data_IF_187935206058
#
_entry.id   IF_187935206058
#
_cell.length_a   1.000
_cell.length_b   1.000
_cell.length_c   1.000
_cell.angle_alpha   90.00
_cell.angle_beta   90.00
_cell.angle_gamma   90.00
#
_symmetry.space_group_name_H-M   'P 1'
#
loop_
_entity.id
_entity.type
_entity.pdbx_description
1 polymer ?
#
# COMPACT_ATOMS: atom_id res chain seq x y z
N UNK A 1 -2.69 7.39 -3.89
CA UNK A 1 -1.45 7.19 -4.58
C UNK A 1 -1.84 6.50 -5.25
N UNK A 2 -1.07 6.06 -6.70
CA UNK A 2 -1.56 5.13 -7.47
C UNK A 2 -2.32 5.96 -8.77
N UNK A 3 -2.72 5.15 -9.66
CA UNK A 3 -3.80 5.99 -10.54
C UNK A 3 -4.67 7.16 -10.56
N UNK A 4 -4.51 8.04 -11.11
CA UNK A 4 -5.25 9.25 -10.51
C UNK A 4 -6.31 9.08 -10.13
N UNK A 5 -6.85 9.79 -9.53
CA UNK A 5 -8.51 9.69 -9.41
C UNK A 5 -9.43 8.52 -9.85
N UNK A 6 -8.56 7.23 -9.70
CA UNK A 6 -9.29 6.37 -10.00
C UNK A 6 -10.30 5.69 -8.85
N UNK A 7 -10.02 5.56 -7.29
CA UNK A 7 -10.81 5.53 -6.77
C UNK A 7 -12.12 6.74 -6.39
N UNK A 8 -11.65 7.95 -7.12
CA UNK A 8 -12.85 8.94 -7.17
C UNK A 8 -13.91 7.81 -8.16
N UNK A 9 -13.08 7.97 -9.22
CA UNK A 9 -14.39 7.22 -10.24
C UNK A 9 -14.70 5.93 -10.02
N UNK A 10 -13.91 4.82 -9.39
CA UNK A 10 -15.23 3.85 -8.90
C UNK A 10 -15.60 4.05 -7.46
N UNK A 11 -15.90 5.27 -6.88
CA UNK A 11 -16.56 5.70 -5.58
C UNK A 11 -17.87 6.31 -6.34
N UNK A 12 -18.76 6.69 -7.77
CA UNK A 12 -19.54 6.98 -8.46
C UNK A 12 -20.42 5.84 -8.66
N UNK A 13 -19.90 4.40 -8.44
CA UNK A 13 -20.66 3.31 -8.70
C UNK A 13 -20.41 1.99 -7.22
N UNK A 14 -21.44 2.67 -6.67
CA UNK A 14 -21.19 2.06 -5.22
C UNK A 14 -21.21 0.40 -4.99
N UNK A 15 -21.76 0.45 -5.95
CA UNK A 15 -21.96 -1.36 -6.24
C UNK A 15 -20.68 -1.77 -6.38
N UNK A 16 -19.34 -1.08 -7.18
CA UNK A 16 -18.12 -1.54 -7.19
C UNK A 16 -17.32 -1.79 -6.10
N UNK A 17 -18.25 -1.39 -4.77
CA UNK A 17 -17.37 -1.07 -3.16
C UNK A 17 -18.26 -1.92 -2.34
N UNK A 18 -17.31 -2.89 -2.37
CA UNK A 18 -18.49 -3.65 -0.99
C UNK A 18 -18.23 -3.84 0.35
N UNK A 19 -19.31 -3.72 1.25
CA UNK A 19 -18.62 -3.59 2.68
C UNK A 19 -18.54 -5.17 3.20
N UNK A 20 -17.51 -5.13 3.65
CA UNK A 20 -17.76 -6.80 4.07
C UNK A 20 -17.19 -6.45 5.53
N UNK A 21 -17.50 -8.03 6.01
CA UNK A 21 -17.31 -7.66 7.70
C UNK A 21 -15.79 -8.45 7.73
N UNK A 22 -15.13 -8.63 8.74
CA UNK A 22 -13.61 -8.67 8.90
C UNK A 22 -13.62 -10.39 9.26
N UNK A 23 -14.88 -10.79 9.53
CA UNK A 23 -14.33 -12.44 9.54
C UNK A 23 -14.64 -13.00 8.36
N UNK A 24 -14.69 -12.39 7.56
CA UNK A 24 -14.54 -12.75 6.15
C UNK A 24 -13.43 -13.50 5.65
N UNK A 25 -12.42 -12.68 6.48
CA UNK A 25 -10.50 -12.89 6.39
C UNK A 25 -10.17 -13.49 7.29
N UNK A 26 -10.82 -14.54 8.32
CA UNK A 26 -10.40 -15.20 9.30
C UNK A 26 -10.08 -16.68 8.40
N UNK A 27 -8.84 -16.95 8.93
CA UNK A 27 -8.12 -17.88 8.49
C UNK A 27 -7.29 -17.42 6.66
N UNK A 28 -7.30 -16.40 6.47
CA UNK A 28 -6.68 -15.95 5.33
C UNK A 28 -5.43 -15.22 4.97
N UNK A 29 -4.27 -15.48 3.99
CA UNK A 29 -3.56 -14.27 3.97
C UNK A 29 -3.74 -13.40 2.89
N UNK A 30 -3.27 -12.42 3.61
CA UNK A 30 -3.62 -10.86 3.16
C UNK A 30 -2.15 -10.40 3.14
N UNK A 31 -1.88 -9.98 1.63
CA UNK A 31 -0.62 -9.55 1.25
C UNK A 31 -0.66 -8.10 1.51
N UNK A 32 0.41 -6.79 1.78
CA UNK A 32 0.22 -5.59 2.62
C UNK A 32 2.04 -5.37 1.93
N UNK A 33 1.27 -3.88 1.30
CA UNK A 33 2.61 -2.80 1.34
C UNK A 33 2.96 -2.52 2.61
N UNK A 34 4.28 -3.13 2.92
CA UNK A 34 4.54 -2.44 4.57
C UNK A 34 5.32 -0.96 4.16
N UNK A 35 5.44 0.02 3.18
CA UNK A 35 6.01 0.72 2.95
C UNK A 35 4.91 1.98 3.10
N UNK A 36 3.55 1.80 2.47
CA UNK A 36 2.28 1.85 2.87
C UNK A 36 1.60 1.78 4.24
N UNK A 37 1.73 1.07 4.49
CA UNK A 37 1.29 0.66 6.25
C UNK A 37 2.18 1.92 7.18
N UNK A 38 3.39 1.64 7.16
CA UNK A 38 4.29 2.55 8.15
C UNK A 38 4.34 3.91 7.80
N UNK A 39 3.96 4.09 6.46
CA UNK A 39 4.09 6.05 6.22
C UNK A 39 2.83 6.39 7.02
N UNK A 40 1.19 5.27 6.88
CA UNK A 40 -0.04 5.95 7.67
C UNK A 40 0.20 5.81 8.74
N UNK A 41 0.79 4.94 9.42
CA UNK A 41 1.08 4.49 10.90
C UNK A 41 1.91 6.25 10.98
N UNK A 42 3.56 6.52 10.69
CA UNK A 42 4.02 7.87 10.97
C UNK A 42 2.94 8.94 11.09
N UNK A 43 2.28 8.95 9.97
CA UNK A 43 1.45 10.21 9.30
C UNK A 43 0.39 10.46 10.53
N UNK A 44 -0.09 9.04 10.60
CA UNK A 44 -1.08 9.08 11.98
C UNK A 44 -0.94 9.43 13.28
N UNK A 45 0.59 9.26 13.89
CA UNK A 45 1.14 9.52 14.76
C UNK A 45 1.60 11.11 15.04
N UNK A 46 2.00 11.68 13.67
CA UNK A 46 2.59 13.00 13.76
C UNK A 46 1.68 14.11 13.66
N UNK A 47 0.36 13.30 13.19
CA UNK A 47 -1.07 14.02 14.03
C UNK A 47 -1.25 14.84 15.08
N UNK A 48 -0.76 13.94 16.08
CA UNK A 48 -0.30 14.53 17.56
C UNK A 48 0.36 15.83 17.72
N UNK A 49 1.53 15.81 16.93
CA UNK A 49 2.86 16.88 16.42
C UNK A 49 4.12 16.38 17.00
N UNK A 50 3.76 14.93 17.55
CA UNK A 50 4.87 14.29 17.83
C UNK A 50 5.19 13.29 17.68
N UNK A 51 6.65 12.27 17.36
CA UNK A 51 6.70 10.91 16.98
C UNK A 51 7.10 9.96 18.36
N UNK A 52 6.89 8.59 18.17
CA UNK A 52 6.62 8.02 19.70
C UNK A 52 8.26 7.69 19.57
N UNK A 53 9.07 8.10 21.06
CA UNK A 53 10.25 8.04 21.04
C UNK A 53 10.84 7.23 22.25
N UNK A 54 11.72 6.41 22.61
CA UNK A 54 12.33 5.91 23.49
C UNK A 54 13.10 6.61 25.14
N UNK A 55 13.15 6.13 25.48
CA UNK A 55 14.13 6.61 26.81
C UNK A 55 15.45 7.10 26.30
N UNK A 56 15.03 6.69 25.35
CA UNK A 56 17.03 7.03 25.29
C UNK A 56 16.81 8.07 23.65
N UNK A 57 15.86 8.52 23.55
CA UNK A 57 15.37 9.46 22.18
C UNK A 57 15.40 8.95 21.15
N UNK A 58 15.19 7.41 20.95
CA UNK A 58 14.87 7.38 19.34
C UNK A 58 13.67 6.92 19.06
N UNK A 59 13.61 7.38 17.70
CA UNK A 59 11.85 6.96 16.84
C UNK A 59 11.56 5.78 17.07
N UNK A 60 10.53 5.19 17.78
CA UNK A 60 10.47 3.97 17.95
C UNK A 60 9.04 3.73 17.04
N UNK A 61 8.12 4.92 16.78
CA UNK A 61 6.99 4.93 16.32
C UNK A 61 6.41 3.66 15.04
N UNK A 62 7.42 3.25 13.85
CA UNK A 62 7.35 2.52 12.82
C UNK A 62 7.78 1.22 13.48
N UNK A 63 8.39 0.84 14.84
CA UNK A 63 8.10 -0.27 15.70
C UNK A 63 7.04 -0.84 16.33
N UNK A 64 6.08 -0.07 17.31
CA UNK A 64 5.59 0.14 17.95
C UNK A 64 4.10 -0.17 16.97
N UNK A 65 4.07 1.09 15.82
CA UNK A 65 2.97 0.81 15.11
C UNK A 65 2.55 -0.34 14.13
N UNK A 66 3.68 -1.17 13.71
CA UNK A 66 4.05 -2.22 12.97
C UNK A 66 3.43 -3.29 14.10
N UNK A 67 3.85 -3.38 14.97
CA UNK A 67 3.36 -4.58 16.23
C UNK A 67 2.16 -4.80 16.70
N UNK A 68 2.12 -3.86 16.98
CA UNK A 68 -0.02 -3.85 17.15
C UNK A 68 -0.47 -4.37 15.84
N UNK A 69 0.00 -3.52 15.00
CA UNK A 69 -1.29 -3.77 14.15
C UNK A 69 -1.07 -5.13 13.27
N UNK A 70 0.12 -5.57 13.37
CA UNK A 70 0.15 -7.21 13.15
C UNK A 70 0.03 -8.06 14.04
N UNK A 71 -0.64 -7.74 15.36
CA UNK A 71 -1.03 -8.39 16.83
C UNK A 71 -3.11 -8.40 16.06
N UNK A 72 -2.90 -6.90 15.54
CA UNK A 72 -4.54 -6.51 15.48
C UNK A 72 -5.22 -7.48 14.64
N UNK A 73 -4.60 -7.64 12.98
CA UNK A 73 -4.51 -8.57 12.68
C UNK A 73 -4.94 -10.49 13.22
N UNK A 74 -4.01 -10.63 13.53
CA UNK A 74 -3.55 -12.00 14.24
C UNK A 74 -4.55 -12.20 14.98
N UNK A 75 -4.83 -11.36 16.03
CA UNK A 75 -6.26 -11.26 16.48
C UNK A 75 -7.42 -11.74 15.89
N UNK A 76 -7.84 -10.98 14.82
CA UNK A 76 -9.22 -11.43 13.99
C UNK A 76 -8.55 -13.10 13.33
N UNK A 77 -7.74 -13.85 13.50
CA UNK A 77 -7.26 -14.37 12.49
C UNK A 77 -6.97 -15.07 11.43
N UNK A 78 -6.43 -13.49 10.84
CA UNK A 78 -6.05 -13.12 9.49
C UNK A 78 -4.03 -13.41 9.47
N UNK A 79 -3.81 -13.85 9.24
CA UNK A 79 -2.04 -14.14 8.62
C UNK A 79 -1.96 -12.72 7.36
N UNK A 80 -0.96 -11.94 8.04
CA UNK A 80 -0.55 -11.05 7.26
C UNK A 80 0.83 -12.02 6.36
N UNK A 81 0.92 -10.90 5.35
CA UNK A 81 2.16 -11.71 4.35
C UNK A 81 2.70 -10.05 3.93
N UNK A 82 3.65 -9.65 4.68
CA UNK A 82 4.38 -8.43 4.59
C UNK A 82 5.54 -8.06 3.05
N UNK A 83 5.11 -7.10 2.49
CA UNK A 83 6.44 -6.76 1.16
C UNK A 83 6.97 -5.90 1.00
N UNK A 84 8.40 -6.23 1.36
CA UNK A 84 9.16 -4.87 1.08
C UNK A 84 8.91 -4.19 -0.29
N UNK A 85 9.23 -2.99 -0.55
CA UNK A 85 10.22 -2.68 -2.00
C UNK A 85 11.37 -2.89 -1.77
N UNK A 86 11.62 -3.62 -3.44
CA UNK A 86 13.13 -3.56 -3.63
C UNK A 86 13.98 -2.20 -4.20
N UNK A 87 14.31 -2.74 -5.51
CA UNK A 87 14.66 -1.70 -6.48
C UNK A 87 13.72 -0.75 -7.23
N UNK A 88 13.66 0.69 -7.29
CA UNK A 88 12.44 1.04 -7.82
C UNK A 88 13.25 0.79 -9.07
N UNK A 89 11.50 0.48 -10.20
CA UNK A 89 12.38 0.62 -11.59
C UNK A 89 12.24 2.18 -12.43
N UNK A 90 13.40 1.92 -13.26
CA UNK A 90 13.88 3.39 -13.76
C UNK A 90 12.73 4.33 -14.51
N UNK A 91 11.49 3.74 -15.09
CA UNK A 91 10.16 4.77 -15.21
C UNK A 91 9.92 4.95 -14.03
N UNK A 92 9.89 4.66 -13.09
CA UNK A 92 9.42 6.08 -11.79
C UNK A 92 10.62 6.74 -11.65
N UNK A 93 11.58 7.42 -12.19
CA UNK A 93 12.80 8.01 -11.11
C UNK A 93 12.10 9.41 -10.80
N UNK A 94 11.62 10.31 -12.25
CA UNK A 94 10.81 11.33 -12.27
C UNK A 94 9.73 11.91 -11.20
N UNK A 95 8.91 10.70 -10.72
CA UNK A 95 8.07 10.80 -9.56
C UNK A 95 8.90 10.25 -8.13
N UNK A 96 9.54 9.44 -8.34
CA UNK A 96 10.70 9.47 -6.72
C UNK A 96 11.40 11.15 -6.70
N UNK A 97 12.41 11.67 -7.61
CA UNK A 97 12.52 12.63 -7.33
C UNK A 97 12.03 14.20 -6.88
N UNK A 98 10.79 14.20 -7.53
CA UNK A 98 9.51 15.08 -7.29
C UNK A 98 8.95 14.53 -6.14
N UNK A 99 9.18 13.97 -5.71
CA UNK A 99 8.68 13.10 -3.90
C UNK A 99 10.03 13.96 -3.22
N UNK A 100 11.24 13.41 -3.44
CA UNK A 100 11.98 13.93 -2.57
C UNK A 100 12.51 15.73 -2.58
N UNK A 101 12.02 16.28 -4.25
CA UNK A 101 12.26 17.79 -3.78
C UNK A 101 10.60 18.05 -2.85
N UNK A 102 9.79 18.08 -2.68
CA UNK A 102 8.82 17.94 -2.26
C UNK A 102 8.87 18.17 -0.60
N UNK A 103 9.75 16.45 -0.11
CA UNK A 103 10.36 16.54 1.03
C UNK A 103 10.75 16.77 1.30
N UNK A 104 11.95 17.81 0.74
CA UNK A 104 12.98 18.70 1.02
C UNK A 104 12.34 20.34 1.27
N UNK A 105 11.34 20.65 0.93
CA UNK A 105 10.84 21.59 0.61
C UNK A 105 9.65 21.68 1.83
N UNK A 106 9.65 20.47 2.27
CA UNK A 106 8.22 20.46 3.57
C UNK A 106 9.39 20.63 4.51
N UNK A 107 11.00 20.18 4.86
CA UNK A 107 11.97 20.46 5.63
C UNK A 107 12.10 21.92 6.10
N UNK A 108 12.29 22.49 4.85
CA UNK A 108 12.70 24.04 5.26
C UNK A 108 11.63 24.99 5.52
N UNK A 109 10.68 24.73 5.05
CA UNK A 109 8.77 24.59 5.21
C UNK A 109 8.75 24.64 6.70
N UNK A 110 9.32 23.60 7.43
CA UNK A 110 8.93 23.02 8.94
C UNK A 110 9.74 23.96 9.86
N UNK A 111 11.22 24.25 9.76
CA UNK A 111 12.19 25.15 10.33
C UNK A 111 11.44 26.51 10.71
N UNK A 112 10.68 27.27 9.47
CA UNK A 112 10.35 27.92 9.37
C UNK A 112 8.52 28.76 9.97
N UNK A 113 8.25 27.03 10.14
CA UNK A 113 6.22 27.60 10.59
C UNK A 113 6.28 27.88 12.12
N UNK A 114 5.45 28.98 12.14
CA UNK A 114 5.09 29.66 13.42
C UNK A 114 4.35 29.11 13.90
N UNK A 115 3.14 28.57 13.30
CA UNK A 115 1.91 28.25 13.67
C UNK A 115 1.82 26.33 14.08
N UNK A 116 1.16 26.33 15.19
CA UNK A 116 1.30 24.38 15.06
C UNK A 116 0.55 23.56 14.59
N UNK A 117 -0.75 24.19 13.77
CA UNK A 117 -1.37 23.69 12.38
C UNK A 117 0.07 23.46 10.92
N UNK A 118 0.82 24.26 10.79
CA UNK A 118 1.90 24.85 9.70
C UNK A 118 3.05 23.31 10.26
N UNK A 119 2.94 23.34 11.27
CA UNK A 119 4.13 22.52 12.08
C UNK A 119 3.70 21.27 11.80
N UNK A 120 2.46 21.05 12.02
CA UNK A 120 1.98 19.69 12.02
C UNK A 120 2.12 19.11 10.61
N UNK A 121 1.32 19.51 9.87
CA UNK A 121 1.11 19.60 8.40
C UNK A 121 2.55 19.34 7.67
N UNK A 122 4.17 19.93 7.78
CA UNK A 122 5.09 20.01 7.29
C UNK A 122 5.36 18.70 8.04
N UNK A 123 5.54 18.77 9.40
CA UNK A 123 6.48 17.50 10.10
C UNK A 123 5.54 15.87 9.27
N UNK A 124 4.16 16.19 8.76
CA UNK A 124 3.77 14.69 8.15
C UNK A 124 4.22 14.79 6.98
N UNK A 125 4.39 15.89 5.92
CA UNK A 125 4.65 16.10 4.66
C UNK A 125 6.64 15.71 4.72
N UNK A 126 7.21 15.65 5.54
CA UNK A 126 8.84 15.53 5.29
C UNK A 126 8.67 13.84 5.96
N UNK A 127 7.84 13.40 6.37
CA UNK A 127 8.36 11.79 6.97
C UNK A 127 9.05 11.53 5.44
N UNK A 128 10.09 10.12 6.47
CA UNK A 128 11.01 9.23 5.97
C UNK A 128 10.87 8.32 6.98
N UNK A 129 11.74 7.43 6.33
CA UNK A 129 11.91 6.00 6.60
C UNK A 129 13.32 5.57 6.18
N UNK A 130 14.65 5.48 7.16
CA UNK A 130 15.67 5.36 7.07
C UNK A 130 15.98 3.87 6.40
N UNK A 131 17.10 3.84 5.88
CA UNK A 131 17.49 1.92 5.90
C UNK A 131 17.50 0.53 7.48
N UNK A 132 18.22 1.74 8.37
CA UNK A 132 17.97 1.37 9.33
C UNK A 132 16.93 0.82 10.19
N UNK A 133 15.79 1.75 10.17
CA UNK A 133 13.97 1.43 10.46
C UNK A 133 13.46 0.43 9.51
N UNK A 134 13.82 0.45 8.55
CA UNK A 134 13.25 -0.80 7.73
C UNK A 134 14.15 -2.34 7.97
N UNK A 135 15.30 -2.47 8.43
CA UNK A 135 16.13 -3.77 8.81
C UNK A 135 15.40 -3.64 10.12
N UNK A 136 15.00 -3.02 10.99
CA UNK A 136 14.67 -2.85 12.49
C UNK A 136 12.63 -3.66 12.29
N UNK A 137 12.01 -3.05 11.12
CA UNK A 137 10.75 -3.90 10.64
C UNK A 137 10.80 -5.11 10.29
N UNK A 138 11.96 -5.58 9.51
CA UNK A 138 12.16 -7.21 9.20
C UNK A 138 12.46 -7.80 10.48
N UNK A 139 13.58 -7.45 11.85
CA UNK A 139 13.71 -8.00 12.34
C UNK A 139 12.62 -8.32 12.90
N UNK A 140 11.93 -7.59 13.76
CA UNK A 140 10.61 -7.41 14.47
C UNK A 140 9.89 -8.52 13.48
N UNK A 141 9.06 -8.89 12.19
CA UNK A 141 8.77 -9.86 11.64
C UNK A 141 9.23 -10.54 12.03
N UNK A 142 10.69 -11.27 11.96
CA UNK A 142 11.11 -12.47 12.21
C UNK A 142 11.02 -13.42 13.31
N UNK A 143 11.16 -12.09 14.53
CA UNK A 143 11.27 -12.59 15.55
C UNK A 143 9.30 -13.07 16.44
N UNK A 144 8.73 -12.03 15.31
CA UNK A 144 7.26 -12.09 15.80
C UNK A 144 6.97 -13.73 14.85
N UNK A 145 7.83 -14.53 14.26
CA UNK A 145 7.75 -15.58 13.18
C UNK A 145 6.52 -15.10 12.35
N UNK A 146 6.04 -13.89 11.50
CA UNK A 146 5.79 -13.25 10.57
C UNK A 146 5.77 -13.19 9.21
N UNK A 147 5.28 -13.72 7.88
CA UNK A 147 6.30 -14.26 7.02
C UNK A 147 6.11 -12.48 6.42
N UNK A 148 7.05 -12.52 5.40
CA UNK A 148 7.25 -11.01 4.88
C UNK A 148 8.28 -11.65 3.39
N UNK A 149 8.19 -10.63 2.40
CA UNK A 149 8.68 -11.00 1.29
C UNK A 149 9.61 -9.47 0.68
N UNK A 150 10.99 -9.46 0.18
CA UNK A 150 11.29 -8.98 -0.46
C UNK A 150 11.07 -8.75 -1.88
N UNK A 151 10.27 -7.56 -2.72
CA UNK A 151 10.26 -7.61 -3.92
C UNK A 151 11.56 -7.44 -4.86
N UNK A 152 11.60 -7.60 -6.05
CA UNK A 152 12.73 -7.42 -6.69
C UNK A 152 12.52 -6.21 -7.04
N UNK A 153 12.03 -5.17 -7.65
CA UNK A 153 11.06 -4.24 -7.91
C UNK A 153 10.26 -3.39 -6.75
N UNK A 154 8.65 -3.04 -6.63
CA UNK A 154 7.70 -2.81 -5.94
C UNK A 154 6.93 -3.46 -5.35
N UNK A 155 7.18 -3.28 -4.22
CA UNK A 155 5.61 -4.34 -3.26
C UNK A 155 4.33 -4.08 -3.80
N UNK A 156 3.54 -3.07 -4.99
CA UNK A 156 2.81 -3.19 -5.08
C UNK A 156 2.57 -4.35 -6.27
N UNK A 157 3.52 -4.65 -6.78
CA UNK A 157 3.95 -5.62 -8.46
C UNK A 157 3.79 -6.94 -7.80
N UNK A 158 4.50 -6.84 -6.45
CA UNK A 158 4.93 -8.20 -6.35
C UNK A 158 3.26 -8.71 -5.11
N UNK A 159 2.77 -7.71 -4.48
CA UNK A 159 1.43 -8.29 -3.73
C UNK A 159 0.26 -8.44 -4.40
N UNK A 160 0.49 -7.54 -5.88
CA UNK A 160 -0.70 -7.83 -6.91
C UNK A 160 -0.38 -9.78 -7.14
N UNK A 161 0.62 -10.08 -7.57
CA UNK A 161 1.16 -11.12 -8.09
C UNK A 161 0.75 -12.37 -6.97
N UNK A 162 1.02 -12.10 -5.98
CA UNK A 162 0.81 -13.07 -5.07
C UNK A 162 -0.80 -13.26 -5.07
N UNK A 163 -1.81 -11.83 -4.85
CA UNK A 163 -3.23 -12.41 -5.30
C UNK A 163 -3.38 -12.85 -6.25
N UNK A 164 -3.07 -12.33 -7.78
CA UNK A 164 -3.20 -12.88 -9.02
C UNK A 164 -2.92 -14.58 -9.04
N UNK A 165 -2.29 -14.87 -8.41
CA UNK A 165 -2.06 -16.88 -8.18
C UNK A 165 -2.76 -17.25 -7.60
N UNK A 166 -2.93 -16.64 -6.85
CA UNK A 166 -3.93 -17.30 -5.94
C UNK A 166 -3.48 -17.40 -4.22
N UNK A 167 -2.17 -17.35 -3.85
CA UNK A 167 -1.54 -17.52 -2.71
C UNK A 167 -2.26 -16.65 -1.81
N UNK A 168 -2.15 -15.51 -1.67
CA UNK A 168 -3.12 -14.42 -1.12
C UNK A 168 -4.65 -14.26 -1.52
N UNK A 169 -5.56 -13.90 -0.38
CA UNK A 169 -7.00 -13.82 -1.16
C UNK A 169 -7.29 -12.51 -1.07
N UNK A 170 -5.93 -11.61 -0.95
CA UNK A 170 -6.46 -10.01 -1.50
C UNK A 170 -5.37 -9.23 -0.86
N UNK A 171 -4.97 -8.14 -1.11
CA UNK A 171 -3.58 -7.25 -0.69
C UNK A 171 -4.74 -5.74 -0.15
N UNK A 172 -4.12 -5.69 0.92
CA UNK A 172 -4.90 -4.50 1.59
C UNK A 172 -3.69 -3.24 1.50
N UNK A 173 -4.36 -2.46 0.76
CA UNK A 173 -4.06 -1.50 0.84
C UNK A 173 -4.74 -0.32 0.18
N UNK A 174 -4.54 0.94 0.00
CA UNK A 174 -5.50 2.26 -0.74
C UNK A 174 -4.69 2.98 -1.93
N UNK A 175 -3.82 2.13 -2.62
CA UNK A 175 -2.85 2.25 -4.29
C UNK A 175 -3.95 1.38 -4.52
N UNK A 176 -4.59 2.43 -5.97
CA UNK A 176 -5.41 1.52 -7.02
C UNK A 176 -4.54 1.32 -8.18
N UNK A 177 -2.72 1.24 -8.12
CA UNK A 177 -2.07 0.63 -9.35
C UNK A 177 -2.30 -0.76 -9.15
N UNK A 178 -2.71 -1.45 -7.76
CA UNK A 178 -2.28 -3.02 -7.33
C UNK A 178 -3.79 -3.42 -8.66
N UNK A 179 -4.81 -2.59 -8.88
CA UNK A 179 -5.85 -3.01 -9.15
C UNK A 179 -5.04 -3.43 -11.32
N UNK A 180 -4.25 -2.45 -11.52
CA UNK A 180 -3.41 -2.22 -12.68
C UNK A 180 -2.14 -3.54 -12.93
N UNK A 181 -1.83 -4.10 -11.77
CA UNK A 181 -0.82 -5.00 -11.71
C UNK A 181 -1.80 -6.80 -11.89
N UNK A 182 -3.08 -6.59 -11.97
CA UNK A 182 -3.88 -7.39 -11.92
C UNK A 182 -4.00 -8.27 -10.79
N UNK A 183 -4.20 -7.64 -9.71
CA UNK A 183 -4.73 -8.40 -7.91
C UNK A 183 -5.91 -8.42 -8.77
N UNK A 184 -6.45 -9.14 -8.01
CA UNK A 184 -7.78 -9.56 -8.08
C UNK A 184 -8.92 -9.14 -6.89
N UNK A 185 -7.88 -8.81 -5.56
CA UNK A 185 -8.90 -7.94 -4.69
C UNK A 185 -7.84 -6.90 -3.79
N UNK A 186 -8.72 -5.69 -3.95
CA UNK A 186 -7.90 -4.47 -3.28
C UNK A 186 -9.17 -4.67 -1.58
N UNK A 187 -8.46 -4.44 -0.68
CA UNK A 187 -8.89 -4.71 1.15
C UNK A 187 -8.72 -3.36 1.36
N UNK A 188 -9.78 -2.59 2.14
CA UNK A 188 -9.52 -1.16 2.56
C UNK A 188 -10.22 -1.10 4.10
N UNK A 189 -9.45 -0.63 4.91
CA UNK A 189 -9.90 -0.10 6.13
C UNK A 189 -10.02 -1.36 6.88
N UNK A 190 -9.37 -2.71 6.79
CA UNK A 190 -9.23 -3.69 7.41
C UNK A 190 -9.21 -3.55 9.10
N UNK A 191 -9.94 -4.30 9.94
CA UNK A 191 -9.64 -4.31 11.14
C UNK A 191 -9.82 -2.88 11.96
N UNK A 192 -10.25 -1.88 10.91
CA UNK A 192 -10.88 -0.76 11.07
C UNK A 192 -11.73 -0.58 12.00
N UNK A 193 -11.53 0.22 13.34
CA UNK A 193 -12.41 0.45 14.27
C UNK A 193 -13.37 1.57 13.72
N UNK A 194 -13.26 2.37 12.95
CA UNK A 194 -13.61 3.70 13.04
C UNK A 194 -14.27 3.83 11.65
N UNK A 195 -14.26 2.67 10.30
CA UNK A 195 -14.46 2.48 9.26
C UNK A 195 -14.55 1.26 8.63
N UNK A 196 -16.10 0.95 8.18
CA UNK A 196 -16.08 -0.01 7.77
C UNK A 196 -15.14 -1.05 6.22
N UNK A 197 -14.47 -2.16 6.91
CA UNK A 197 -13.87 -3.15 5.96
C UNK A 197 -14.64 -3.01 4.37
N UNK A 198 -14.09 -2.26 3.32
CA UNK A 198 -14.54 -2.50 1.74
C UNK A 198 -12.98 -2.81 1.15
N UNK A 199 -14.07 -3.87 0.19
CA UNK A 199 -13.28 -4.55 -0.65
C UNK A 199 -13.60 -3.94 -2.84
N UNK A 200 -12.87 -3.95 -2.56
CA UNK A 200 -12.95 -4.02 -4.90
C UNK A 200 -12.31 -4.96 -5.24
N UNK A 201 -13.12 -5.48 -6.36
CA UNK A 201 -12.93 -6.98 -6.92
C UNK A 201 -12.93 -6.45 -8.29
N UNK A 202 -11.27 -7.06 -8.82
CA UNK A 202 -11.10 -6.56 -10.34
C UNK A 202 -11.99 -6.79 -11.68
N UNK A 203 -12.30 -8.33 -11.12
CA UNK A 203 -13.01 -9.04 -11.82
C UNK A 203 -14.35 -7.82 -12.64
N UNK A 204 -15.22 -8.06 -11.35
CA UNK A 204 -16.25 -6.99 -11.20
C UNK A 204 -16.37 -5.51 -11.96
N UNK A 205 -15.05 -5.29 -11.59
CA UNK A 205 -14.75 -3.73 -12.02
C UNK A 205 -14.49 -3.65 -13.57
N UNK A 206 -14.07 -4.65 -14.23
CA UNK A 206 -13.25 -5.01 -15.60
C UNK A 206 -14.87 -5.28 -16.36
N UNK A 207 -15.93 -6.09 -15.80
CA UNK A 207 -17.39 -6.09 -16.33
C UNK A 207 -18.09 -5.34 -16.57
N UNK A 208 -18.12 -4.21 -15.31
CA UNK A 208 -18.80 -3.03 -15.04
C UNK A 208 -18.44 -2.35 -16.13
N UNK A 209 -17.13 -2.02 -16.25
CA UNK A 209 -17.05 -1.10 -17.82
C UNK A 209 -16.93 -1.95 -18.68
N UNK A 210 -16.99 -2.58 -18.85
CA UNK A 210 -16.90 -3.08 -19.81
C UNK A 210 -15.66 -3.45 -20.79
N UNK A 211 -14.47 -3.86 -20.08
CA UNK A 211 -13.10 -3.82 -20.56
C UNK A 211 -12.54 -5.23 -19.82
N UNK A 212 -11.58 -5.60 -21.17
CA UNK A 212 -10.29 -6.71 -20.38
C UNK A 212 -9.29 -5.68 -19.50
N UNK A 213 -8.38 -6.36 -18.55
CA UNK A 213 -7.60 -6.30 -17.80
C UNK A 213 -6.55 -5.15 -19.14
N UNK A 214 -6.26 -5.95 -20.13
CA UNK A 214 -5.31 -4.48 -20.70
C UNK A 214 -5.92 -3.63 -21.49
N UNK A 215 -7.49 -3.17 -21.67
CA UNK A 215 -7.80 -1.76 -22.17
C UNK A 215 -7.87 -0.94 -20.55
N UNK A 216 -8.21 -1.88 -19.31
CA UNK A 216 -8.25 -1.02 -18.26
C UNK A 216 -7.00 -0.57 -18.02
N UNK A 217 -5.86 -1.15 -18.37
CA UNK A 217 -4.34 -0.33 -18.05
C UNK A 217 -4.41 0.76 -18.98
N UNK A 218 -4.69 0.37 -20.27
CA UNK A 218 -4.56 1.83 -21.04
C UNK A 218 -5.79 2.82 -20.53
N UNK A 219 -7.09 2.76 -20.03
CA UNK A 219 -7.51 3.77 -19.22
C UNK A 219 -7.18 4.59 -18.19
N UNK A 220 -6.30 3.60 -17.45
CA UNK A 220 -5.71 4.24 -15.97
C UNK A 220 -4.11 4.65 -16.62
N UNK A 221 -3.47 4.42 -17.54
CA UNK A 221 -2.68 5.24 -17.89
C UNK A 221 -3.44 6.72 -18.66
N UNK A 222 -4.15 6.59 -19.11
CA UNK A 222 -4.94 7.87 -19.74
C UNK A 222 -5.17 9.00 -18.39
N UNK A 223 -5.63 7.93 -17.13
CA UNK A 223 -5.93 9.34 -15.52
C UNK A 223 -4.85 9.54 -15.21
N UNK A 224 -3.55 8.75 -15.85
CA UNK A 224 -1.69 9.09 -14.84
C UNK A 224 -1.58 8.42 -14.29
N UNK A 225 -0.45 7.98 -13.68
CA UNK A 225 -0.01 7.00 -12.71
C UNK A 225 1.44 7.35 -12.06
N UNK A 226 2.23 6.98 -11.08
CA UNK A 226 3.30 6.61 -11.18
C UNK A 226 4.77 7.10 -12.22
N UNK A 227 4.18 6.22 -13.49
CA UNK A 227 4.82 6.19 -13.94
C UNK A 227 4.63 7.06 -15.20
N UNK A 228 3.53 7.55 -15.76
CA UNK A 228 2.74 8.25 -16.85
C UNK A 228 1.81 9.24 -16.12
N UNK A 229 2.09 10.11 -17.25
CA UNK A 229 1.11 11.55 -16.35
C UNK A 229 0.29 11.93 -16.18
N UNK A 230 -0.15 10.86 -17.74
CA UNK A 230 -2.24 11.33 -18.59
C UNK A 230 -2.64 12.16 -18.74
N UNK A 231 -3.68 12.23 -18.71
CA UNK A 231 -4.69 13.76 -19.19
C UNK A 231 -5.11 14.07 -17.89
N UNK A 232 -4.39 15.03 -16.85
CA UNK A 232 -4.75 15.62 -15.71
C UNK A 232 -6.14 16.36 -15.75
N UNK A 233 -5.81 17.43 -16.71
CA UNK A 233 -7.12 18.43 -16.57
C UNK A 233 -8.45 18.11 -17.06
N UNK A 234 -8.88 16.74 -17.16
CA UNK A 234 -10.04 16.31 -17.28
C UNK A 234 -10.71 14.94 -15.69
N UNK A 235 -11.92 15.03 -15.80
CA UNK A 235 -12.71 14.40 -15.15
C UNK A 235 -12.39 12.48 -15.19
N UNK A 236 -11.98 11.53 -14.64
CA UNK A 236 -12.41 10.63 -14.88
C UNK A 236 -13.04 9.95 -15.96
N UNK A 237 -14.34 10.72 -16.08
CA UNK A 237 -15.73 10.39 -16.47
C UNK A 237 -15.71 10.75 -17.91
N UNK A 238 -15.15 11.66 -18.24
CA UNK A 238 -15.23 12.41 -19.25
C UNK A 238 -13.89 11.57 -20.31
N UNK A 239 -13.01 11.09 -19.15
CA UNK A 239 -11.68 10.78 -19.92
C UNK A 239 -12.07 8.94 -20.33
N UNK A 240 -13.31 8.22 -19.46
CA UNK A 240 -14.18 7.16 -19.54
C UNK A 240 -15.04 7.36 -20.80
N UNK A 241 -15.69 8.41 -21.02
CA UNK A 241 -16.68 8.39 -21.84
C UNK A 241 -16.13 8.46 -22.97
N UNK A 242 -14.78 9.16 -24.13
CA UNK A 242 -14.34 9.30 -25.06
C UNK A 242 -13.30 7.72 -24.79
N UNK A 243 -12.48 7.53 -24.17
CA UNK A 243 -12.21 5.76 -24.06
C UNK A 243 -13.13 4.49 -24.68
N UNK A 244 -13.95 4.96 -23.98
CA UNK A 244 -15.13 3.48 -23.92
C UNK A 244 -15.61 3.37 -25.50
N UNK A 245 -15.84 4.50 -26.41
CA UNK A 245 -15.81 4.67 -28.07
C UNK A 245 -14.76 3.34 -28.63
N UNK A 246 -13.46 3.69 -28.51
CA UNK A 246 -12.48 2.91 -29.14
C UNK A 246 -11.64 1.84 -28.11
N UNK A 247 -11.36 2.21 -26.97
CA UNK A 247 -10.76 1.21 -26.25
C UNK A 247 -9.06 1.37 -26.52
N UNK A 248 -8.44 2.37 -26.76
CA UNK A 248 -7.17 2.49 -27.11
C UNK A 248 -7.19 4.30 -27.23
N UNK A 249 -5.82 4.06 -26.85
CA UNK A 249 -5.20 6.04 -26.04
C UNK A 249 -4.99 6.54 -27.05
N UNK A 250 -4.47 6.08 -28.05
CA UNK A 250 -4.28 7.14 -29.53
C UNK A 250 -5.44 7.72 -30.10
N UNK A 251 -6.61 7.10 -30.47
CA UNK A 251 -7.76 7.02 -30.96
C UNK A 251 -8.43 7.73 -29.69
N UNK A 252 -8.78 7.79 -28.73
CA UNK A 252 -9.14 8.61 -27.76
C UNK A 252 -8.63 10.26 -27.96
N UNK A 253 -7.05 10.18 -27.56
CA UNK A 253 -6.38 11.65 -28.11
C UNK A 253 -6.81 11.97 -28.95
N UNK A 254 -6.85 11.36 -30.34
CA UNK A 254 -7.29 11.85 -31.23
C UNK A 254 -8.66 12.52 -31.64
N UNK A 255 -9.51 11.78 -30.39
CA UNK A 255 -11.30 12.20 -30.50
C UNK A 255 -11.27 13.32 -29.85
N UNK A 256 -10.48 13.53 -28.77
CA UNK A 256 -10.45 14.45 -27.80
C UNK A 256 -10.17 15.67 -28.37
N UNK A 257 -9.03 15.99 -29.37
CA UNK A 257 -8.67 17.17 -29.92
C UNK A 257 -9.37 17.42 -31.17
N UNK A 258 -10.11 16.16 -31.78
CA UNK A 258 -11.34 16.72 -32.83
C UNK A 258 -12.32 17.71 -32.44
N UNK A 259 -12.62 17.49 -30.93
CA UNK A 259 -13.66 17.98 -30.08
C UNK A 259 -12.54 19.60 -29.17
N UNK A 260 -11.95 19.30 -29.72
CA UNK A 260 -10.95 20.93 -29.09
C UNK A 260 -10.61 20.97 -27.68
N UNK A 261 -10.44 19.81 -27.38
CA UNK A 261 -9.64 19.59 -26.02
C UNK A 261 -8.07 20.07 -25.98
N UNK A 262 -7.91 20.00 -24.68
CA UNK A 262 -6.38 20.45 -24.55
C UNK A 262 -5.79 19.19 -23.58
N UNK A 263 -5.06 18.29 -24.89
CA UNK A 263 -4.47 17.39 -24.63
C UNK A 263 -3.36 17.19 -24.72
N UNK A 264 -2.58 16.46 -24.40
CA UNK A 264 -0.85 16.39 -24.73
C UNK A 264 -1.39 15.44 -26.31
N UNK A 265 -0.10 16.04 -27.16
CA UNK A 265 0.10 15.59 -28.53
C UNK A 265 0.47 13.80 -28.54
N UNK A 266 1.32 13.34 -28.09
CA UNK A 266 1.60 12.06 -27.58
C UNK A 266 1.64 11.85 -26.12
N UNK A 267 1.64 10.75 -25.47
CA UNK A 267 2.03 10.17 -24.34
C UNK A 267 2.92 8.48 -24.23
N UNK A 268 3.60 8.80 -23.69
CA UNK A 268 4.78 7.69 -23.40
C UNK A 268 4.24 6.50 -22.94
N UNK A 269 3.74 5.80 -23.29
CA UNK A 269 2.77 4.94 -22.28
C UNK A 269 3.05 3.60 -22.46
N UNK A 270 3.92 3.25 -23.63
CA UNK A 270 4.33 1.70 -23.93
C UNK A 270 5.41 1.18 -22.64
N UNK A 271 5.75 2.14 -22.08
CA UNK A 271 6.95 1.39 -21.07
C UNK A 271 6.24 1.24 -19.91
N UNK A 272 5.33 1.36 -19.86
CA UNK A 272 4.25 1.89 -18.46
C UNK A 272 3.61 0.87 -18.62
N UNK A 273 3.07 0.41 -19.64
CA UNK A 273 1.65 -1.02 -19.95
C UNK A 273 2.48 -1.89 -19.96
N UNK A 274 4.09 -2.30 -20.33
CA UNK A 274 4.92 -3.42 -20.66
C UNK A 274 4.95 -3.58 -19.03
N UNK A 275 5.32 -2.50 -18.18
CA UNK A 275 5.91 -2.66 -16.94
C UNK A 275 4.71 -2.96 -15.95
N UNK A 276 3.36 -2.43 -16.10
CA UNK A 276 1.97 -3.22 -15.31
C UNK A 276 1.78 -4.75 -16.00
N UNK A 277 2.15 -4.76 -17.22
CA UNK A 277 1.69 -6.51 -17.74
C UNK A 277 2.67 -7.13 -17.18
N UNK A 278 3.91 -6.91 -17.10
CA UNK A 278 5.16 -8.18 -17.30
C UNK A 278 6.22 -7.22 -16.20
N UNK A 279 5.33 -6.92 -14.98
CA UNK A 279 6.77 -6.62 -13.39
C UNK A 279 7.28 -7.60 -13.24
N UNK A 280 8.71 -6.94 -12.79
CA UNK A 280 9.37 -8.31 -12.33
C UNK A 280 8.85 -8.48 -10.63
N UNK A 281 8.57 -9.96 -10.44
CA UNK A 281 8.44 -10.20 -9.09
C UNK A 281 9.21 -11.82 -8.94
N UNK A 282 9.05 -12.02 -7.61
CA UNK A 282 9.63 -13.14 -6.95
C UNK A 282 8.55 -14.50 -7.37
N UNK A 283 8.97 -15.53 -7.71
CA UNK A 283 8.42 -16.38 -7.91
C UNK A 283 8.32 -17.23 -6.17
N UNK A 284 7.10 -17.45 -5.53
CA UNK A 284 7.37 -17.80 -4.14
C UNK A 284 6.27 -18.88 -3.52
N UNK A 285 6.44 -19.82 -3.21
CA UNK A 285 6.27 -21.21 -2.33
C UNK A 285 5.57 -20.78 -1.50
N UNK A 286 4.23 -21.63 -1.62
CA UNK A 286 3.45 -21.31 0.05
C UNK A 286 4.15 -21.75 0.93
N UNK A 287 4.81 -22.32 1.57
CA UNK A 287 5.47 -22.67 2.73
C UNK A 287 6.47 -21.56 3.03
N UNK A 288 6.80 -20.39 2.27
CA UNK A 288 7.13 -19.28 2.38
C UNK A 288 6.47 -17.93 3.18
N UNK A 289 4.94 -18.24 3.20
CA UNK A 289 4.05 -17.43 3.51
C UNK A 289 3.61 -17.86 4.58
N UNK A 290 3.80 -19.51 5.33
CA UNK A 290 3.43 -19.65 6.54
C UNK A 290 3.97 -19.06 7.80
N UNK A 291 3.84 -18.61 8.95
CA UNK A 291 4.01 -18.15 10.18
C UNK A 291 5.22 -19.06 10.59
N UNK A 292 6.23 -18.87 11.07
CA UNK A 292 7.11 -19.82 12.17
C UNK A 292 7.06 -19.43 13.42
N UNK A 293 7.32 -20.05 14.17
CA UNK A 293 7.28 -19.88 15.81
C UNK A 293 8.27 -19.06 16.04
N UNK A 294 6.95 -17.99 17.03
CA UNK A 294 7.86 -16.72 17.32
C UNK A 294 9.45 -16.86 18.29
N UNK A 295 10.01 -15.96 18.55
CA UNK A 295 11.04 -15.81 19.83
C UNK A 295 10.75 -14.73 20.52
N UNK A 296 9.81 -15.53 21.72
CA UNK A 296 9.06 -14.81 22.69
C UNK A 296 9.92 -13.73 23.23
N UNK A 297 11.03 -15.11 23.70
CA UNK A 297 12.41 -14.36 24.90
C UNK A 297 13.20 -13.05 24.09
N UNK A 298 13.78 -12.88 22.84
CA UNK A 298 14.09 -11.83 22.48
C UNK A 298 13.07 -11.15 21.72
N UNK A 299 12.20 -10.82 21.43
CA UNK A 299 11.31 -10.09 21.15
C UNK A 299 10.84 -9.43 22.46
N UNK A 300 10.59 -10.05 23.26
CA UNK A 300 9.82 -9.31 25.22
C UNK A 300 11.34 -8.54 25.22
N UNK A 301 12.88 -8.75 24.91
CA UNK A 301 14.14 -8.39 25.37
C UNK A 301 14.18 -6.90 24.19
N UNK A 302 13.70 -7.27 23.28
CA UNK A 302 13.90 -6.00 21.85
C UNK A 302 12.99 -4.92 22.29
N UNK A 303 11.90 -5.40 22.49
CA UNK A 303 10.43 -4.46 22.57
C UNK A 303 10.88 -3.94 24.07
N UNK A 304 11.33 -4.43 24.91
CA UNK A 304 11.18 -3.59 26.81
C UNK A 304 12.74 -3.25 26.62
N UNK A 305 13.60 -3.89 26.52
CA UNK A 305 14.79 -3.05 27.07
C UNK A 305 15.83 -2.30 25.75
N UNK A 306 15.18 -2.60 24.85
CA UNK A 306 16.22 -1.78 23.26
C UNK A 306 14.87 -0.66 23.03
N UNK A 307 13.73 -0.58 23.08
CA UNK A 307 12.86 0.12 22.66
C UNK A 307 11.95 0.37 23.68
N UNK A 308 12.29 0.41 24.86
CA UNK A 308 11.78 1.18 26.39
C UNK A 308 10.17 1.45 26.46
N UNK A 309 9.84 0.01 25.63
CA UNK A 309 8.15 -0.47 25.70
C UNK A 309 7.61 -0.45 27.18
N UNK A 310 7.09 -0.67 27.04
CA UNK A 310 6.11 -0.81 28.88
C UNK A 310 5.62 -2.60 29.27
N UNK A 311 6.88 -2.78 29.60
CA UNK A 311 6.82 -4.51 29.79
C UNK A 311 5.75 -5.47 30.25
N UNK A 312 4.46 -4.57 31.22
CA UNK A 312 3.33 -5.35 31.34
C UNK A 312 2.51 -5.00 30.11
N UNK A 313 2.42 -4.48 29.38
CA UNK A 313 1.77 -4.35 27.74
C UNK A 313 1.97 -5.42 27.19
N UNK A 314 3.83 -5.36 26.67
CA UNK A 314 4.16 -6.15 25.95
C UNK A 314 3.92 -7.41 26.32
N UNK A 315 4.12 -8.35 27.14
CA UNK A 315 3.84 -9.60 27.92
C UNK A 315 2.85 -10.05 27.47
N UNK A 316 1.37 -8.76 27.75
CA UNK A 316 0.24 -8.97 27.72
C UNK A 316 -0.29 -9.72 26.35
N UNK A 317 0.39 -8.78 24.81
CA UNK A 317 0.13 -8.58 23.64
C UNK A 317 0.95 -10.10 22.88
N UNK A 318 2.42 -10.43 23.72
CA UNK A 318 3.00 -11.81 23.51
C UNK A 318 2.21 -12.46 23.99
N UNK A 319 1.31 -12.74 25.13
CA UNK A 319 0.06 -13.80 25.41
C UNK A 319 -0.67 -14.40 24.04
N UNK A 320 -1.14 -13.16 23.66
CA UNK A 320 -2.16 -13.41 22.69
C UNK A 320 -1.15 -13.73 21.12
N UNK A 321 -0.06 -13.58 20.81
CA UNK A 321 1.19 -13.73 19.97
C UNK A 321 1.22 -15.16 19.89
N UNK A 322 1.25 -15.68 21.37
CA UNK A 322 1.30 -17.45 21.45
C UNK A 322 0.15 -18.13 20.82
N UNK A 323 -1.24 -17.25 21.68
CA UNK A 323 -2.51 -18.43 21.37
C UNK A 323 -2.46 -18.26 19.71
N UNK A 324 -2.14 -17.02 19.06
CA UNK A 324 -3.22 -16.75 17.17
C UNK A 324 -1.73 -17.29 17.26
N UNK A 325 -0.50 -17.74 17.13
CA UNK A 325 0.47 -18.84 16.06
C UNK A 325 -0.07 -19.87 16.51
N UNK A 326 -0.64 -20.91 17.56
CA UNK A 326 -1.16 -22.21 17.94
C UNK A 326 -2.42 -22.10 16.87
N UNK A 327 -2.80 -20.94 16.42
CA UNK A 327 -4.45 -20.88 15.93
C UNK A 327 -3.64 -21.19 14.25
N UNK A 328 -3.16 -20.29 13.62
CA UNK A 328 -2.44 -20.33 12.76
C UNK A 328 -1.57 -20.66 11.99
N UNK A 329 -0.72 -21.69 12.64
CA UNK A 329 0.35 -22.13 12.16
C UNK A 329 0.09 -23.56 11.29
N UNK A 330 -1.27 -23.70 10.96
CA UNK A 330 -1.60 -24.82 10.28
C UNK A 330 -1.95 -24.40 9.09
N UNK A 331 -2.32 -23.23 8.61
CA UNK A 331 -2.68 -22.58 7.80
C UNK A 331 -1.52 -21.90 7.08
#
# INVERSE_FOLDING_TARGET
MGVKCLLKFINETPELIQNVDNSKYKFKRIAIDISILIYKIIITVRNTGADYINQKGEITTHILGLFNKTIELLNYNIIPVYVFDGKPPNIKNKTLENRKQIRKKALEKLEQAITDEDKIKYFKRSSTISKEQWDQCKELLELMGVPYIIAPEEADSQCAYLAKVGLVDGVLTEDMDILTFGSTKIIRNLTSHKVQTTEINLKNLLNHLNLNHNEFIDFCILLGCDYCQGISEYKPNIIFEYFSKYKNIEKTLQLMKNDNMNVPNEIYYKDTKEYFINPKVNDISLNMLKMNEPDYENLLLKLVDNYGLIKFLIKQKLKKLKINYEILKEY
#
